data_IF_421537254877
#
_entry.id   IF_421537254877
#
_cell.length_a   1.000
_cell.length_b   1.000
_cell.length_c   1.000
_cell.angle_alpha   90.00
_cell.angle_beta   90.00
_cell.angle_gamma   90.00
#
_symmetry.space_group_name_H-M   'P 1'
#
loop_
_entity.id
_entity.type
_entity.pdbx_description
1 polymer ?
#
# COMPACT_ATOMS: atom_id res chain seq x y z
N UNK A 1 -6.61 -25.70 -8.71
CA UNK A 1 -6.76 -24.41 -7.48
C UNK A 1 -6.55 -23.11 -8.05
N UNK A 2 -6.64 -22.71 -9.53
CA UNK A 2 -6.37 -21.26 -9.65
C UNK A 2 -7.71 -20.51 -10.56
N UNK A 3 -8.71 -20.74 -10.04
CA UNK A 3 -10.13 -20.06 -11.08
C UNK A 3 -10.68 -18.99 -9.71
N UNK A 4 -10.31 -19.22 -8.69
CA UNK A 4 -10.47 -17.82 -7.42
C UNK A 4 -9.93 -16.96 -7.70
N UNK A 5 -8.64 -16.84 -7.76
CA UNK A 5 -7.76 -15.76 -7.75
C UNK A 5 -8.11 -14.99 -9.59
N UNK A 6 -8.66 -16.17 -10.56
CA UNK A 6 -8.82 -15.04 -11.83
C UNK A 6 -10.68 -14.29 -11.61
N UNK A 7 -11.31 -14.92 -10.42
CA UNK A 7 -12.07 -14.47 -10.14
C UNK A 7 -12.17 -13.11 -9.79
N UNK A 8 -11.05 -13.16 -8.52
CA UNK A 8 -10.97 -11.95 -7.74
C UNK A 8 -10.20 -11.07 -8.18
N UNK A 9 -9.05 -11.24 -8.93
CA UNK A 9 -8.95 -10.12 -9.75
C UNK A 9 -9.65 -9.09 -10.84
N UNK A 10 -10.62 -9.83 -11.58
CA UNK A 10 -11.68 -9.10 -12.84
C UNK A 10 -12.30 -8.59 -11.72
N UNK A 11 -12.63 -8.72 -10.52
CA UNK A 11 -13.88 -8.14 -10.03
C UNK A 11 -13.29 -6.69 -9.59
N UNK A 12 -12.03 -6.80 -9.28
CA UNK A 12 -10.89 -5.44 -8.80
C UNK A 12 -11.07 -4.57 -9.99
N UNK A 13 -10.83 -5.22 -11.43
CA UNK A 13 -10.59 -4.50 -12.59
C UNK A 13 -11.71 -4.01 -13.13
N UNK A 14 -12.90 -4.64 -12.82
CA UNK A 14 -14.52 -3.96 -12.99
C UNK A 14 -14.64 -2.46 -11.89
N UNK A 15 -14.03 -2.55 -11.14
CA UNK A 15 -13.99 -1.33 -9.54
C UNK A 15 -13.48 -0.19 -9.95
N UNK A 16 -12.04 -0.22 -11.16
CA UNK A 16 -11.06 0.16 -11.82
C UNK A 16 -9.81 0.10 -11.01
N UNK A 17 -9.58 -0.87 -10.40
CA UNK A 17 -8.51 -1.31 -9.84
C UNK A 17 -7.63 -1.63 -10.72
N UNK A 18 -6.34 -0.88 -10.69
CA UNK A 18 -5.22 -1.40 -11.78
C UNK A 18 -4.56 -2.55 -10.77
N UNK A 19 -4.00 -3.05 -11.52
CA UNK A 19 -2.71 -4.12 -10.49
C UNK A 19 -1.21 -3.08 -10.75
N UNK A 20 -1.09 -2.89 -10.04
CA UNK A 20 0.44 -2.34 -9.56
C UNK A 20 1.37 -3.14 -9.27
N UNK A 21 2.53 -2.83 -10.34
CA UNK A 21 3.98 -3.84 -10.14
C UNK A 21 4.45 -3.86 -8.73
N UNK A 22 4.65 -5.16 -8.35
CA UNK A 22 4.94 -4.77 -6.73
C UNK A 22 6.26 -4.14 -7.04
N UNK A 23 7.45 -4.74 -7.96
CA UNK A 23 8.35 -3.97 -7.87
C UNK A 23 8.24 -2.81 -7.73
N UNK A 24 7.44 -2.36 -8.72
CA UNK A 24 7.76 -0.43 -9.20
C UNK A 24 7.16 0.20 -7.40
N UNK A 25 6.46 -0.52 -7.19
CA UNK A 25 5.67 -0.63 -5.36
C UNK A 25 6.28 -0.26 -4.22
N UNK A 26 7.27 -1.44 -3.98
CA UNK A 26 8.58 -1.91 -3.32
C UNK A 26 9.43 -1.07 -3.72
N UNK A 27 9.84 -0.46 -4.79
CA UNK A 27 10.92 0.74 -5.05
C UNK A 27 10.34 2.20 -5.00
N UNK A 28 9.07 1.86 -4.66
CA UNK A 28 8.84 3.46 -3.76
C UNK A 28 8.48 3.60 -2.65
N UNK A 29 7.73 2.42 -2.23
CA UNK A 29 7.50 2.59 -0.37
C UNK A 29 7.91 1.77 0.03
N UNK A 30 9.14 0.88 -0.35
CA UNK A 30 9.95 -0.41 0.89
C UNK A 30 9.12 -1.57 0.50
N UNK A 31 10.14 -2.26 1.19
CA UNK A 31 9.42 -3.97 1.00
C UNK A 31 8.47 -3.95 2.25
N UNK A 32 8.69 -3.21 3.21
CA UNK A 32 7.95 -3.14 4.25
C UNK A 32 7.53 -2.00 4.67
N UNK A 33 6.16 -2.26 5.21
CA UNK A 33 5.12 -0.90 5.92
C UNK A 33 5.92 -0.84 6.94
N UNK A 34 6.62 0.61 7.37
CA UNK A 34 7.03 0.94 8.38
C UNK A 34 5.92 0.61 9.32
N UNK A 35 6.77 0.05 10.86
CA UNK A 35 5.56 0.18 12.28
C UNK A 35 5.48 1.35 12.34
N UNK A 36 3.68 1.44 12.81
CA UNK A 36 2.77 2.71 13.13
C UNK A 36 3.93 3.41 14.22
N UNK A 37 4.55 2.93 14.36
CA UNK A 37 5.30 4.21 16.27
C UNK A 37 6.13 4.64 15.17
N UNK A 38 6.73 3.92 14.52
CA UNK A 38 8.05 4.65 13.75
C UNK A 38 7.65 5.55 12.65
N UNK A 39 6.11 5.13 11.89
CA UNK A 39 5.71 6.16 11.30
C UNK A 39 5.44 7.74 11.94
N UNK A 40 5.08 7.06 12.96
CA UNK A 40 4.11 8.61 14.10
C UNK A 40 5.59 8.94 14.58
N UNK A 41 6.79 8.58 14.93
CA UNK A 41 8.14 9.35 15.20
C UNK A 41 8.68 9.94 14.04
N UNK A 42 8.80 9.60 13.04
CA UNK A 42 8.71 10.47 11.94
C UNK A 42 7.95 11.59 11.27
N UNK A 43 6.79 11.02 11.31
CA UNK A 43 6.11 12.83 11.49
C UNK A 43 5.83 13.52 12.41
N UNK A 44 6.10 13.09 13.21
CA UNK A 44 6.57 14.71 14.59
C UNK A 44 8.05 15.06 14.64
N UNK A 45 8.95 13.95 14.16
CA UNK A 45 10.57 14.96 13.61
C UNK A 45 10.26 15.52 12.53
N UNK A 46 9.58 15.45 11.10
CA UNK A 46 9.35 16.02 10.49
C UNK A 46 8.40 17.49 10.57
N UNK A 47 7.96 17.41 12.01
CA UNK A 47 7.70 18.60 11.86
C UNK A 47 5.82 18.59 11.64
N UNK A 48 4.87 17.01 11.54
CA UNK A 48 4.07 16.74 11.91
C UNK A 48 2.84 17.25 12.72
N UNK A 49 2.70 18.08 13.15
CA UNK A 49 1.62 18.49 14.26
C UNK A 49 0.61 17.85 13.76
N UNK A 50 -0.06 16.85 14.75
CA UNK A 50 -1.51 16.32 13.98
C UNK A 50 -2.59 17.51 14.21
N UNK A 51 -2.93 18.22 12.95
CA UNK A 51 -4.34 18.74 13.14
C UNK A 51 -5.28 18.07 12.53
N UNK A 52 -6.17 16.79 13.67
CA UNK A 52 -7.36 16.53 12.97
C UNK A 52 -8.39 16.70 13.66
#
# INVERSE_FOLDING_TARGET
MCFFLARVVRQFQRLGVQQENPQSYIQRYGAQLKDAQTLLQEARAAGVVEDI
#
